data_IF_697718456112
#
_entry.id   IF_697718456112
#
_cell.length_a   1.000
_cell.length_b   1.000
_cell.length_c   1.000
_cell.angle_alpha   90.00
_cell.angle_beta   90.00
_cell.angle_gamma   90.00
#
_symmetry.space_group_name_H-M   'P 1'
#
loop_
_entity.id
_entity.type
_entity.pdbx_description
1 polymer ?
#
# COMPACT_ATOMS: atom_id res chain seq x y z
N UNK A 1 -10.81 9.78 20.17
CA UNK A 1 -11.00 8.60 20.33
C UNK A 1 -10.66 7.70 19.50
N UNK A 2 -9.69 6.62 20.03
CA UNK A 2 -9.16 5.74 18.79
C UNK A 2 -10.33 4.65 19.03
N UNK A 3 -10.61 3.90 18.11
CA UNK A 3 -11.20 2.76 17.74
C UNK A 3 -10.99 1.66 18.54
N UNK A 4 -11.57 0.67 19.26
CA UNK A 4 -11.07 -0.60 19.63
C UNK A 4 -12.10 -1.42 19.08
N UNK A 5 -11.65 -2.74 19.20
CA UNK A 5 -12.71 -4.08 18.55
C UNK A 5 -13.39 -4.32 19.77
N UNK A 6 -15.04 -4.76 19.78
CA UNK A 6 -15.25 -5.01 20.50
C UNK A 6 -15.04 -6.55 20.40
N UNK A 7 -15.15 -7.31 21.83
CA UNK A 7 -14.40 -8.70 21.85
C UNK A 7 -15.27 -10.35 20.94
N UNK A 8 -16.92 -9.87 20.92
CA UNK A 8 -17.64 -10.49 20.42
C UNK A 8 -18.06 -10.22 18.61
N UNK A 9 -17.62 -9.36 18.65
CA UNK A 9 -17.72 -8.56 17.13
C UNK A 9 -16.28 -9.38 16.36
N UNK A 10 -15.37 -9.16 17.29
CA UNK A 10 -14.07 -9.75 16.51
C UNK A 10 -14.10 -11.39 16.48
N UNK A 11 -14.79 -12.07 17.79
CA UNK A 11 -14.67 -13.27 17.56
C UNK A 11 -15.30 -13.98 16.03
N UNK A 12 -16.53 -13.11 15.87
CA UNK A 12 -17.37 -12.92 14.68
C UNK A 12 -16.90 -13.21 13.17
N UNK A 13 -15.93 -11.81 13.08
CA UNK A 13 -15.40 -11.48 12.16
C UNK A 13 -14.08 -12.89 11.81
N UNK A 14 -13.07 -12.78 12.83
CA UNK A 14 -12.41 -14.15 13.18
C UNK A 14 -13.13 -15.50 12.45
N UNK A 15 -13.96 -16.03 13.14
CA UNK A 15 -15.18 -17.48 12.67
C UNK A 15 -15.33 -16.62 11.06
N UNK A 16 -16.03 -15.75 10.58
CA UNK A 16 -16.09 -15.93 8.72
C UNK A 16 -14.64 -15.92 8.43
N UNK A 17 -13.85 -15.48 8.49
CA UNK A 17 -12.74 -15.57 7.96
C UNK A 17 -11.89 -16.60 7.68
N UNK A 18 -12.27 -17.51 8.76
CA UNK A 18 -11.72 -18.90 9.11
C UNK A 18 -13.06 -19.75 7.63
N UNK A 19 -14.14 -19.75 7.90
CA UNK A 19 -14.83 -20.38 7.17
C UNK A 19 -14.59 -19.79 5.33
N UNK A 20 -14.20 -18.68 5.44
CA UNK A 20 -13.97 -17.93 4.13
C UNK A 20 -12.80 -19.24 3.31
N UNK A 21 -11.89 -19.67 4.18
CA UNK A 21 -10.91 -20.90 3.70
C UNK A 21 -11.38 -21.81 3.59
N UNK A 22 -12.54 -22.29 4.03
CA UNK A 22 -12.98 -23.65 3.78
C UNK A 22 -13.29 -24.53 2.32
N UNK A 23 -12.80 -25.27 2.00
CA UNK A 23 -12.83 -25.64 0.83
C UNK A 23 -14.58 -25.98 0.11
N UNK A 24 -15.54 -26.21 1.14
CA UNK A 24 -16.88 -26.27 0.73
C UNK A 24 -17.36 -25.69 0.58
N UNK A 25 -18.03 -25.75 -1.09
CA UNK A 25 -19.18 -25.04 -1.32
C UNK A 25 -20.39 -24.11 -0.57
N UNK A 26 -20.89 -25.00 -0.11
CA UNK A 26 -21.92 -24.64 0.66
C UNK A 26 -21.85 -23.67 2.07
N UNK A 27 -20.82 -23.72 2.44
CA UNK A 27 -19.56 -22.91 3.15
C UNK A 27 -19.26 -21.40 2.92
N UNK A 28 -18.68 -21.76 1.39
CA UNK A 28 -18.12 -20.52 0.83
C UNK A 28 -19.60 -19.84 0.43
N UNK A 29 -20.86 -20.27 -0.07
CA UNK A 29 -22.07 -19.33 -0.33
C UNK A 29 -22.55 -18.74 1.13
N UNK A 30 -22.51 -19.35 1.86
CA UNK A 30 -22.92 -19.11 3.31
C UNK A 30 -21.97 -17.49 3.82
N UNK A 31 -20.39 -17.76 3.67
CA UNK A 31 -19.66 -16.71 3.52
C UNK A 31 -20.24 -15.47 2.59
N UNK A 32 -20.45 -15.99 1.85
CA UNK A 32 -20.80 -14.37 0.68
C UNK A 32 -21.46 -14.02 1.07
N UNK A 33 -23.01 -14.76 1.31
CA UNK A 33 -24.03 -13.95 1.45
C UNK A 33 -24.12 -12.72 2.67
N UNK A 34 -23.23 -13.48 4.29
CA UNK A 34 -22.58 -13.02 5.16
C UNK A 34 -21.59 -11.53 5.10
N UNK A 35 -20.78 -11.99 3.98
CA UNK A 35 -20.00 -10.40 3.77
C UNK A 35 -20.41 -9.99 3.40
N UNK A 36 -21.58 -9.94 2.32
CA UNK A 36 -22.54 -9.29 1.63
C UNK A 36 -23.07 -8.14 2.81
N UNK A 37 -23.64 -8.97 4.16
CA UNK A 37 -24.69 -8.18 4.91
C UNK A 37 -23.57 -7.43 5.94
N UNK A 38 -22.75 -8.14 5.86
CA UNK A 38 -21.59 -7.24 6.88
C UNK A 38 -20.93 -5.91 6.26
N UNK A 39 -20.95 -6.04 4.87
CA UNK A 39 -20.27 -4.86 4.39
C UNK A 39 -21.34 -3.63 4.57
N UNK A 40 -22.39 -3.95 4.62
CA UNK A 40 -23.71 -2.80 4.98
C UNK A 40 -23.29 -1.83 6.05
N UNK A 41 -22.05 -2.12 7.04
CA UNK A 41 -21.81 -1.63 8.14
C UNK A 41 -20.20 -0.98 7.93
N UNK A 42 -20.04 0.11 8.00
CA UNK A 42 -18.74 0.77 7.67
C UNK A 42 -17.94 0.25 8.98
N UNK A 43 -18.12 -0.05 10.33
CA UNK A 43 -17.61 -0.65 11.40
C UNK A 43 -16.71 -1.91 11.20
N UNK A 44 -17.62 -2.86 10.06
CA UNK A 44 -16.77 -4.19 9.61
C UNK A 44 -15.51 -3.65 8.88
N UNK A 45 -15.33 -2.84 8.16
CA UNK A 45 -13.73 -2.71 7.79
C UNK A 45 -12.60 -2.28 8.94
N UNK A 46 -12.91 -1.70 10.03
CA UNK A 46 -12.11 -1.35 11.03
C UNK A 46 -11.86 -2.61 11.67
N UNK A 47 -12.89 -3.87 11.75
CA UNK A 47 -12.05 -4.98 12.29
C UNK A 47 -11.43 -5.74 11.07
N UNK A 48 -12.12 -5.62 10.18
CA UNK A 48 -10.91 -5.79 8.91
C UNK A 48 -9.37 -5.75 8.69
N UNK A 49 -9.12 -4.08 8.76
CA UNK A 49 -7.61 -3.19 8.96
C UNK A 49 -7.38 -3.90 11.11
N UNK A 50 -7.56 -4.00 11.62
CA UNK A 50 -7.68 -4.61 12.57
C UNK A 50 -6.89 -5.88 13.16
N UNK A 51 -7.41 -6.99 11.80
CA UNK A 51 -7.01 -8.28 12.07
C UNK A 51 -5.64 -8.27 11.17
N UNK A 52 -5.60 -7.46 9.75
CA UNK A 52 -4.74 -7.02 9.11
C UNK A 52 -3.59 -6.50 9.97
N UNK A 53 -3.29 -5.29 10.96
CA UNK A 53 -2.29 -4.95 11.14
C UNK A 53 -1.63 -5.40 12.70
N UNK A 54 -3.12 -5.12 13.40
CA UNK A 54 -2.71 -5.41 15.20
C UNK A 54 -3.12 -6.96 15.94
N UNK A 55 -3.66 -7.75 14.99
CA UNK A 55 -4.03 -9.08 15.43
C UNK A 55 -2.90 -9.89 15.61
N UNK A 56 -1.68 -9.96 15.69
CA UNK A 56 -0.55 -10.69 15.36
C UNK A 56 -0.19 -11.82 15.77
N UNK A 57 -1.43 -12.42 16.81
CA UNK A 57 -1.78 -13.87 17.10
C UNK A 57 -2.24 -14.26 16.27
N UNK A 58 -3.12 -13.89 14.83
CA UNK A 58 -3.52 -14.69 14.12
C UNK A 58 -2.05 -15.00 13.08
N UNK A 59 -2.55 -15.61 12.16
CA UNK A 59 -1.50 -16.88 11.29
C UNK A 59 -1.74 -15.53 9.72
N UNK A 60 -0.39 -15.76 9.18
CA UNK A 60 -0.78 -14.38 8.22
C UNK A 60 -1.60 -15.10 6.96
N UNK A 61 -1.90 -16.26 6.75
CA UNK A 61 -2.86 -16.31 5.64
C UNK A 61 -4.13 -15.97 5.92
N UNK A 62 -4.53 -15.51 7.33
CA UNK A 62 -5.91 -15.37 7.99
C UNK A 62 -5.34 -14.00 7.85
N UNK A 63 -4.88 -13.24 8.48
CA UNK A 63 -4.46 -11.88 8.25
C UNK A 63 -4.55 -11.05 6.97
N UNK A 64 -4.13 -11.79 5.97
CA UNK A 64 -3.53 -11.24 4.50
C UNK A 64 -4.32 -11.55 4.09
N UNK A 65 -5.80 -12.25 3.93
CA UNK A 65 -7.23 -12.77 3.58
C UNK A 65 -8.13 -11.70 4.23
N UNK A 66 -8.32 -10.89 5.24
CA UNK A 66 -8.88 -9.57 5.76
C UNK A 66 -8.68 -8.85 5.00
N UNK A 67 -6.93 -8.64 4.98
CA UNK A 67 -6.44 -7.23 4.07
C UNK A 67 -7.39 -7.03 2.63
N UNK A 68 -7.55 -8.36 2.26
CA UNK A 68 -7.84 -8.71 0.34
C UNK A 68 -9.19 -8.60 0.30
N UNK A 69 -10.09 -8.91 1.92
CA UNK A 69 -11.88 -8.71 1.67
C UNK A 69 -12.07 -6.91 1.90
N UNK A 70 -10.65 -6.42 2.92
CA UNK A 70 -10.81 -5.01 2.67
C UNK A 70 -10.60 -4.04 1.72
N UNK A 71 -9.68 -5.07 0.78
CA UNK A 71 -9.46 -3.98 -0.47
C UNK A 71 -10.33 -4.43 -1.71
N UNK A 72 -11.42 -5.34 -1.31
CA UNK A 72 -12.46 -5.43 -2.18
C UNK A 72 -13.74 -4.56 -1.78
N UNK A 73 -13.60 -4.02 -0.62
CA UNK A 73 -14.95 -3.30 -0.15
C UNK A 73 -14.41 -2.41 -0.25
N UNK A 74 -13.02 -1.12 -0.32
CA UNK A 74 -12.62 -0.55 -0.63
C UNK A 74 -12.53 -0.20 -2.56
N UNK A 75 -12.48 -1.48 -3.20
CA UNK A 75 -12.57 -0.61 -4.30
C UNK A 75 -14.21 -0.58 -5.11
N UNK A 76 -15.52 -1.31 -4.32
CA UNK A 76 -16.17 -1.35 -4.22
C UNK A 76 -17.11 -0.13 -3.74
N UNK A 77 -17.26 0.24 -1.95
CA UNK A 77 -17.92 1.20 -1.99
C UNK A 77 -16.98 2.13 -1.20
N UNK A 78 -15.63 2.75 -1.42
CA UNK A 78 -15.02 3.16 -0.98
C UNK A 78 -15.24 4.70 -0.75
N UNK A 79 -16.26 5.47 -1.31
CA UNK A 79 -16.78 6.50 -1.75
C UNK A 79 -18.16 6.53 -0.70
N UNK A 80 -18.35 5.44 -0.33
CA UNK A 80 -19.52 5.47 0.67
C UNK A 80 -19.05 5.09 2.75
N UNK A 81 -17.60 5.01 2.78
CA UNK A 81 -17.00 5.25 3.80
C UNK A 81 -16.90 6.43 4.61
N UNK A 82 -17.67 6.34 5.76
CA UNK A 82 -17.39 7.27 6.92
C UNK A 82 -15.61 7.74 7.14
N UNK A 83 -15.44 9.29 6.85
CA UNK A 83 -14.14 10.26 6.68
C UNK A 83 -13.52 9.00 7.94
N UNK A 84 -13.75 9.02 9.38
CA UNK A 84 -13.14 8.49 9.94
C UNK A 84 -13.19 6.81 10.08
N UNK A 85 -13.63 6.10 9.38
CA UNK A 85 -12.99 4.65 8.85
C UNK A 85 -11.96 4.78 8.13
N UNK A 86 -12.03 5.63 7.04
CA UNK A 86 -11.32 5.92 5.92
C UNK A 86 -9.50 6.24 6.25
N UNK A 87 -9.99 7.25 7.50
CA UNK A 87 -8.65 7.81 7.82
C UNK A 87 -7.65 6.47 9.05
N UNK A 88 -8.63 5.74 9.64
CA UNK A 88 -8.30 5.11 10.39
C UNK A 88 -7.76 3.76 9.63
N UNK A 89 -8.00 3.61 8.65
CA UNK A 89 -7.56 2.40 7.32
C UNK A 89 -6.46 3.06 6.99
N UNK A 90 -6.12 4.20 6.21
CA UNK A 90 -4.99 5.07 6.11
C UNK A 90 -3.87 4.74 7.02
N UNK A 91 -4.16 5.09 8.19
CA UNK A 91 -3.52 5.32 9.69
C UNK A 91 -2.27 4.04 10.03
N UNK A 92 -3.67 2.92 9.87
CA UNK A 92 -2.95 1.74 10.18
C UNK A 92 -2.24 1.04 9.29
N UNK A 93 -2.62 1.27 7.76
CA UNK A 93 -1.55 0.84 6.52
C UNK A 93 -0.43 1.52 6.38
N UNK A 94 -0.14 2.79 6.81
CA UNK A 94 1.11 3.75 7.22
C UNK A 94 1.94 2.99 7.93
N UNK A 95 0.98 2.78 9.15
CA UNK A 95 2.22 2.26 10.62
C UNK A 95 2.41 1.18 10.26
N UNK A 96 2.08 0.07 9.27
CA UNK A 96 2.20 -1.39 9.12
C UNK A 96 2.85 -1.26 7.88
N UNK A 97 3.04 -0.84 7.22
CA UNK A 97 3.90 -0.95 6.18
C UNK A 97 5.32 -1.62 5.78
N UNK A 98 5.49 -1.81 7.24
CA UNK A 98 6.56 -2.26 7.66
C UNK A 98 7.09 -3.83 7.94
N UNK A 99 5.54 -4.08 8.12
CA UNK A 99 5.39 -5.73 8.78
C UNK A 99 6.64 -6.73 8.31
N UNK A 100 6.75 -7.50 9.33
CA UNK A 100 7.99 -8.29 9.04
C UNK A 100 7.47 -9.45 8.02
N UNK A 101 6.30 -9.76 7.53
CA UNK A 101 5.92 -10.82 6.61
C UNK A 101 6.04 -10.01 5.57
N UNK A 102 6.48 -10.75 4.49
CA UNK A 102 6.27 -9.93 3.02
C UNK A 102 5.02 -10.37 2.72
N UNK A 103 3.98 -11.35 2.89
CA UNK A 103 2.78 -11.06 2.73
C UNK A 103 1.63 -9.87 3.00
N UNK A 104 2.41 -9.65 4.38
CA UNK A 104 1.25 -8.40 4.78
C UNK A 104 1.80 -7.57 4.21
N UNK A 105 3.06 -6.98 4.05
CA UNK A 105 3.42 -6.17 3.48
C UNK A 105 2.54 -5.74 2.18
N UNK A 106 2.65 -7.23 1.11
CA UNK A 106 2.04 -6.69 -0.02
C UNK A 106 0.68 -6.56 0.24
N UNK A 107 0.44 -6.87 1.01
CA UNK A 107 -1.44 -6.75 1.31
C UNK A 107 -1.48 -5.09 1.87
N UNK A 108 -1.03 -5.04 2.78
CA UNK A 108 -0.99 -3.59 3.21
C UNK A 108 -0.69 -2.70 2.07
N UNK A 109 0.43 -2.41 1.04
CA UNK A 109 0.64 -2.06 -0.23
C UNK A 109 -0.17 -2.03 -0.95
N UNK A 110 -1.18 -2.92 -1.46
CA UNK A 110 -2.18 -3.24 -2.38
C UNK A 110 -3.55 -2.46 -1.67
N UNK A 111 -3.09 -2.51 -0.38
CA UNK A 111 -4.48 -1.50 0.14
C UNK A 111 -4.24 0.10 -0.26
N UNK A 112 -3.27 0.32 0.28
CA UNK A 112 -2.89 1.71 0.10
C UNK A 112 -3.09 2.13 -1.36
N UNK A 113 -2.66 1.24 -2.21
CA UNK A 113 -2.59 1.47 -3.92
C UNK A 113 -4.07 1.69 -3.99
N UNK A 114 -5.21 1.05 -3.66
CA UNK A 114 -6.41 0.45 -4.01
C UNK A 114 -6.86 1.70 -3.57
N UNK A 115 -6.76 2.38 -2.05
CA UNK A 115 -7.20 3.76 -1.56
C UNK A 115 -7.13 4.80 -2.57
N UNK A 116 -5.50 5.28 -3.05
CA UNK A 116 -4.85 6.35 -3.72
C UNK A 116 -6.12 5.87 -4.81
N UNK A 117 -5.85 5.23 -5.73
CA UNK A 117 -6.97 4.81 -6.75
C UNK A 117 -7.96 5.17 -7.01
N UNK A 118 -9.23 4.69 -5.80
CA UNK A 118 -10.48 4.73 -5.47
C UNK A 118 -10.94 6.12 -4.67
N UNK A 119 -10.12 6.51 -3.64
CA UNK A 119 -10.23 8.10 -3.12
C UNK A 119 -9.89 9.02 -4.43
N UNK A 120 -8.91 8.85 -5.40
CA UNK A 120 -8.05 9.73 -5.95
C UNK A 120 -7.11 10.40 -5.29
N UNK A 121 -5.74 10.14 -5.18
CA UNK A 121 -4.50 10.63 -4.99
C UNK A 121 -4.30 11.89 -4.09
N UNK A 122 -5.33 12.93 -4.91
CA UNK A 122 -5.15 14.42 -4.39
C UNK A 122 -5.92 13.86 -3.11
N UNK A 123 -7.34 13.33 -2.45
CA UNK A 123 -7.91 13.25 -1.26
C UNK A 123 -6.91 12.30 -0.17
N UNK A 124 -5.94 12.41 -0.80
CA UNK A 124 -4.93 11.77 0.31
C UNK A 124 -3.43 12.50 0.10
N UNK A 125 -3.46 13.88 1.00
CA UNK A 125 -2.40 14.89 0.27
C UNK A 125 -1.16 14.30 1.07
N UNK A 126 -1.38 13.87 2.20
CA UNK A 126 -0.03 13.38 3.65
C UNK A 126 0.66 11.83 3.09
N UNK A 127 0.46 11.03 1.81
CA UNK A 127 0.37 9.97 1.26
C UNK A 127 1.61 10.16 0.87
N UNK A 128 2.16 10.75 -0.21
CA UNK A 128 3.53 11.03 -0.69
C UNK A 128 4.52 11.55 0.04
N UNK A 129 4.42 12.59 0.78
CA UNK A 129 5.53 12.66 1.48
C UNK A 129 6.04 11.76 2.59
N UNK A 130 4.84 10.99 3.23
CA UNK A 130 5.03 10.20 4.25
C UNK A 130 5.83 9.17 3.82
N UNK A 131 5.49 8.54 2.40
CA UNK A 131 5.39 6.95 2.15
C UNK A 131 7.57 7.36 1.52
N UNK A 132 7.74 8.80 0.99
CA UNK A 132 8.99 9.41 1.21
C UNK A 132 10.24 9.58 2.39
N UNK A 133 9.38 10.04 3.03
CA UNK A 133 10.13 9.86 4.46
C UNK A 133 10.04 8.56 5.12
N UNK A 134 9.36 7.43 5.17
CA UNK A 134 9.23 6.38 5.18
C UNK A 134 10.37 5.23 4.32
N UNK A 135 11.14 6.01 3.29
CA UNK A 135 12.72 5.70 2.78
C UNK A 135 13.42 5.70 3.53
N UNK A 136 13.38 6.47 4.54
CA UNK A 136 14.23 7.14 5.22
C UNK A 136 14.56 6.26 6.59
N UNK A 137 13.77 5.17 6.66
CA UNK A 137 13.87 4.17 7.44
C UNK A 137 15.03 3.19 7.93
N UNK A 138 15.89 3.13 9.17
CA UNK A 138 16.41 2.41 8.96
C UNK A 138 15.96 0.76 8.79
N UNK A 139 15.04 0.63 9.43
CA UNK A 139 13.95 -0.70 9.14
C UNK A 139 14.15 -0.81 7.51
N UNK A 140 14.29 -2.19 7.12
CA UNK A 140 14.68 -2.57 5.76
C UNK A 140 13.32 -2.66 5.40
N UNK A 141 12.15 -3.36 6.31
CA UNK A 141 11.22 -3.85 5.75
C UNK A 141 9.95 -2.59 5.71
N UNK A 142 10.11 -1.38 6.32
CA UNK A 142 9.53 -0.42 6.17
C UNK A 142 9.86 0.55 4.93
N UNK A 143 11.37 0.46 4.26
CA UNK A 143 11.97 0.94 3.39
C UNK A 143 11.39 -0.05 2.19
N UNK A 144 10.94 -1.05 2.51
CA UNK A 144 11.11 -1.75 1.24
C UNK A 144 9.75 -1.84 0.86
N UNK A 145 8.76 -1.67 1.92
CA UNK A 145 7.07 -1.81 1.82
C UNK A 145 6.60 0.03 1.62
N UNK A 146 7.70 0.69 1.66
CA UNK A 146 7.15 2.07 1.29
C UNK A 146 7.47 2.42 -0.44
N UNK A 147 8.82 1.19 -0.95
CA UNK A 147 9.27 1.51 -2.17
C UNK A 147 7.82 0.87 -2.90
N UNK A 148 7.65 -0.49 -2.48
CA UNK A 148 6.34 -1.19 -3.31
C UNK A 148 5.12 -0.56 -3.36
N UNK A 149 4.78 0.30 -2.55
CA UNK A 149 3.37 1.75 -2.74
C UNK A 149 3.87 2.69 -3.58
N UNK A 150 4.98 2.69 -3.36
CA UNK A 150 5.40 4.07 -4.02
C UNK A 150 5.37 3.93 -5.57
N UNK A 151 6.43 2.41 -6.31
CA UNK A 151 6.33 1.54 -6.98
C UNK A 151 5.09 1.35 -7.99
N UNK A 152 3.78 1.44 -7.38
CA UNK A 152 2.56 1.08 -8.19
C UNK A 152 1.59 2.19 -8.12
N UNK A 153 1.78 3.16 -7.34
CA UNK A 153 1.83 4.45 -7.56
C UNK A 153 2.48 4.98 -8.69
N UNK A 154 3.67 5.12 -8.90
CA UNK A 154 4.21 5.77 -10.11
C UNK A 154 3.67 5.27 -11.33
N UNK A 155 3.57 3.57 -11.19
CA UNK A 155 2.84 3.11 -12.36
C UNK A 155 1.21 3.06 -12.49
N UNK A 156 0.47 4.02 -11.90
CA UNK A 156 -0.71 4.01 -12.31
C UNK A 156 -1.05 5.78 -11.97
N UNK A 157 -0.43 6.21 -11.54
CA UNK A 157 -0.80 8.08 -11.67
C UNK A 157 0.31 8.01 -11.92
N UNK A 158 1.21 8.23 -13.00
CA UNK A 158 2.52 9.01 -13.48
C UNK A 158 2.10 10.33 -14.12
N UNK A 159 1.02 10.35 -14.64
CA UNK A 159 1.00 11.52 -15.66
C UNK A 159 0.47 12.87 -14.15
N UNK A 160 -0.22 12.43 -12.85
CA UNK A 160 -1.33 13.15 -11.96
C UNK A 160 0.14 13.35 -11.37
N UNK A 161 1.26 12.73 -10.95
CA UNK A 161 2.78 12.84 -10.58
C UNK A 161 3.62 14.00 -10.47
N UNK A 162 3.58 14.26 -12.24
CA UNK A 162 3.73 15.82 -12.56
C UNK A 162 3.00 16.56 -12.72
N UNK A 163 1.62 16.38 -13.03
CA UNK A 163 0.98 17.59 -12.63
C UNK A 163 0.87 18.64 -11.69
N UNK A 164 0.09 20.06 -11.82
CA UNK A 164 0.19 20.45 -11.15
C UNK A 164 -0.88 20.96 -9.78
N UNK A 165 -1.64 20.08 -9.99
CA UNK A 165 -2.66 19.45 -9.24
C UNK A 165 -2.36 18.67 -7.95
N UNK A 166 -1.15 18.09 -7.86
CA UNK A 166 -0.08 17.69 -6.77
C UNK A 166 0.75 18.76 -6.52
N UNK A 167 1.40 19.84 -6.65
CA UNK A 167 2.28 20.50 -6.88
C UNK A 167 3.32 19.88 -7.68
N UNK A 168 3.59 19.25 -8.56
CA UNK A 168 4.47 18.45 -9.46
C UNK A 168 5.50 17.28 -8.37
N UNK A 169 5.03 16.86 -7.37
CA UNK A 169 5.59 15.56 -6.25
C UNK A 169 7.20 15.13 -6.92
N UNK A 170 6.64 15.20 -8.13
CA UNK A 170 8.05 14.26 -8.64
C UNK A 170 9.44 15.30 -8.69
N UNK A 171 9.38 16.73 -8.73
CA UNK A 171 10.57 17.29 -8.03
C UNK A 171 11.23 17.05 -6.70
N UNK A 172 10.43 16.30 -5.85
CA UNK A 172 11.04 15.97 -4.87
C UNK A 172 11.45 14.42 -4.68
N UNK A 173 10.66 13.31 -5.45
CA UNK A 173 10.61 11.88 -5.80
C UNK A 173 11.47 11.49 -6.37
N UNK A 174 12.11 11.90 -7.64
CA UNK A 174 12.87 11.74 -8.28
C UNK A 174 14.15 11.59 -8.11
N UNK A 175 14.96 12.87 -7.22
CA UNK A 175 16.06 12.61 -6.48
C UNK A 175 16.12 12.15 -6.09
N UNK A 176 15.30 11.53 -4.98
CA UNK A 176 14.99 10.95 -3.69
C UNK A 176 15.01 9.44 -4.11
N UNK A 177 15.03 8.90 -5.32
CA UNK A 177 14.70 7.36 -5.88
C UNK A 177 15.91 7.46 -6.52
N UNK A 178 16.91 8.30 -7.42
CA UNK A 178 18.40 8.33 -7.93
C UNK A 178 19.09 8.38 -6.64
N UNK A 179 18.88 8.46 -4.95
CA UNK A 179 20.10 8.28 -3.89
C UNK A 179 19.90 6.75 -4.11
N UNK A 180 18.56 6.10 -4.09
CA UNK A 180 18.71 4.65 -3.69
C UNK A 180 19.44 3.75 -4.84
N UNK A 181 19.64 3.86 -6.28
CA UNK A 181 20.19 3.43 -7.23
C UNK A 181 22.04 2.89 -6.73
N UNK A 182 22.31 2.90 -6.24
CA UNK A 182 23.35 2.53 -5.27
C UNK A 182 23.20 2.06 -3.86
N UNK A 183 21.99 1.97 -3.16
CA UNK A 183 21.64 1.32 -2.37
C UNK A 183 22.24 -0.60 -1.75
N UNK A 184 22.40 -1.05 -1.14
CA UNK A 184 22.88 -2.51 -0.59
C UNK A 184 22.38 -3.60 -1.13
N UNK A 185 21.13 -3.16 -1.11
CA UNK A 185 20.04 -4.04 -1.05
C UNK A 185 19.68 -4.11 -2.59
N UNK A 186 19.95 -5.58 -3.17
CA UNK A 186 19.57 -5.18 -4.80
C UNK A 186 17.99 -4.69 -5.18
N UNK A 187 16.68 -5.36 -3.76
CA UNK A 187 15.97 -5.53 -4.23
C UNK A 187 15.20 -4.16 -3.91
N UNK A 188 15.83 -3.04 -3.75
CA UNK A 188 15.75 -1.37 -3.22
C UNK A 188 16.13 -0.93 -4.29
N UNK A 189 17.66 -0.98 -5.17
CA UNK A 189 17.53 -0.45 -6.32
C UNK A 189 16.93 -0.58 -6.89
N UNK A 190 16.08 -2.26 -7.12
CA UNK A 190 15.03 -2.39 -8.27
C UNK A 190 14.36 -2.06 -8.28
N UNK A 191 13.55 -1.75 -6.99
CA UNK A 191 12.03 -0.61 -6.93
C UNK A 191 12.68 1.34 -7.07
N UNK A 192 13.65 1.22 -6.85
CA UNK A 192 14.27 3.26 -7.47
C UNK A 192 14.56 3.03 -8.38
N UNK A 193 14.74 1.79 -9.46
CA UNK A 193 14.74 2.10 -10.96
C UNK A 193 13.47 1.71 -11.50
N UNK A 194 13.06 0.76 -11.30
CA UNK A 194 11.64 0.28 -11.70
C UNK A 194 11.00 2.06 -11.60
N UNK A 195 10.77 2.74 -10.26
CA UNK A 195 9.63 3.78 -10.28
C UNK A 195 10.38 4.67 -11.05
N UNK A 196 11.34 4.96 -11.23
CA UNK A 196 11.95 6.74 -11.86
C UNK A 196 12.10 5.74 -13.66
N UNK A 197 11.97 4.57 -14.14
CA UNK A 197 11.82 4.32 -15.63
C UNK A 197 9.94 4.78 -15.75
N UNK A 198 9.18 4.87 -15.15
CA UNK A 198 7.97 5.06 -15.53
C UNK A 198 7.91 6.59 -16.16
N UNK A 199 9.19 7.62 -15.98
CA UNK A 199 9.51 8.87 -16.31
C UNK A 199 10.05 9.01 -17.57
N UNK A 200 10.08 8.00 -17.99
CA UNK A 200 11.57 8.17 -19.07
C UNK A 200 10.84 8.43 -20.58
N UNK A 201 9.62 7.83 -20.54
CA UNK A 201 9.15 8.07 -21.76
C UNK A 201 8.32 9.07 -22.04
N UNK A 202 7.67 9.62 -20.91
CA UNK A 202 7.10 11.33 -20.82
C UNK A 202 8.48 12.19 -20.51
N UNK A 203 9.22 11.74 -20.88
CA UNK A 203 10.17 12.91 -20.51
C UNK A 203 9.79 13.81 -19.32
N UNK A 204 9.57 13.71 -18.39
CA UNK A 204 9.28 14.59 -17.22
C UNK A 204 10.00 15.51 -16.56
N UNK A 205 9.40 16.45 -16.59
CA UNK A 205 10.40 17.41 -16.62
C UNK A 205 11.95 17.15 -15.23
N UNK A 206 11.29 16.63 -13.93
CA UNK A 206 12.40 16.69 -12.52
C UNK A 206 12.93 15.79 -13.32
N UNK A 207 13.03 14.56 -14.43
CA UNK A 207 13.75 13.69 -14.02
C UNK A 207 14.83 14.50 -15.50
N UNK A 208 14.29 15.15 -16.50
CA UNK A 208 15.16 15.45 -17.24
C UNK A 208 15.70 16.64 -16.70
N UNK A 209 16.47 17.41 -15.29
CA UNK A 209 16.75 17.92 -14.31
C UNK A 209 17.65 17.51 -13.80
N UNK A 210 17.75 16.10 -14.08
CA UNK A 210 18.42 14.89 -13.36
C UNK A 210 19.43 14.04 -13.97
N UNK A 211 18.94 14.33 -15.52
CA UNK A 211 19.16 13.37 -16.88
C UNK A 211 20.53 12.74 -16.51
N UNK A 212 21.69 13.85 -16.18
CA UNK A 212 23.52 13.38 -15.95
C UNK A 212 23.06 12.28 -14.63
N UNK A 213 23.25 12.62 -13.72
CA UNK A 213 22.90 11.95 -13.06
C UNK A 213 22.16 10.45 -13.03
N UNK A 214 21.41 10.47 -13.57
CA UNK A 214 20.18 8.99 -14.00
C UNK A 214 21.35 8.34 -14.51
N UNK A 215 21.78 9.07 -15.77
CA UNK A 215 23.11 8.12 -16.46
C UNK A 215 24.39 7.54 -16.00
N UNK A 216 24.50 8.26 -14.82
CA UNK A 216 25.98 8.12 -14.23
C UNK A 216 25.65 6.84 -13.29
N UNK A 217 24.39 7.34 -12.90
CA UNK A 217 23.78 6.06 -11.56
C UNK A 217 23.81 4.74 -12.21
N UNK A 218 22.69 4.74 -13.18
CA UNK A 218 22.54 3.33 -13.67
C UNK A 218 23.45 2.84 -14.99
N UNK A 219 24.54 3.31 -15.22
CA UNK A 219 26.42 2.74 -15.97
C UNK A 219 26.57 1.85 -14.65
N UNK A 220 26.31 2.09 -13.13
CA UNK A 220 27.31 1.74 -12.36
C UNK A 220 26.11 0.66 -11.90
N UNK A 221 24.91 0.26 -11.98
CA UNK A 221 24.02 -0.91 -11.72
C UNK A 221 24.36 -1.85 -12.75
N UNK A 222 24.41 -1.65 -13.95
CA UNK A 222 24.79 -2.57 -15.40
C UNK A 222 26.15 -3.35 -15.03
N UNK A 223 26.65 -2.78 -14.35
CA UNK A 223 28.15 -3.20 -13.84
C UNK A 223 28.04 -4.23 -12.72
N UNK A 224 27.37 -3.85 -12.30
CA UNK A 224 26.91 -4.42 -10.40
C UNK A 224 26.28 -5.99 -10.21
N UNK A 225 25.43 -6.03 -12.26
CA UNK A 225 24.56 -7.30 -12.04
C UNK A 225 25.58 -8.48 -12.53
N UNK A 226 25.99 -9.78 -11.46
CA UNK A 226 26.59 -10.62 -11.79
C UNK A 226 26.75 -11.63 -12.79
#
# INVERSE_FOLDING_TARGET
MEWQPDEQGLQQVLQLLKDSQSPDTATQRAVQEKLEQLNQFPDFNNYLIFVLTSLKSEDEPTRSLSGLILKNNVKAHYQNFPPLVADFIKRECLNNIGDPSPLIRATIGILITTIASKGELQTWPELLPQLCNLLNSEDYNTCEGSFGALQKICEDSSELLDSDALNRPLNIMIPKFLQFFKHCSPKIRSHAIACVNQFISSRAQALMDHIDTFIEVRRVVTKMAP
#
